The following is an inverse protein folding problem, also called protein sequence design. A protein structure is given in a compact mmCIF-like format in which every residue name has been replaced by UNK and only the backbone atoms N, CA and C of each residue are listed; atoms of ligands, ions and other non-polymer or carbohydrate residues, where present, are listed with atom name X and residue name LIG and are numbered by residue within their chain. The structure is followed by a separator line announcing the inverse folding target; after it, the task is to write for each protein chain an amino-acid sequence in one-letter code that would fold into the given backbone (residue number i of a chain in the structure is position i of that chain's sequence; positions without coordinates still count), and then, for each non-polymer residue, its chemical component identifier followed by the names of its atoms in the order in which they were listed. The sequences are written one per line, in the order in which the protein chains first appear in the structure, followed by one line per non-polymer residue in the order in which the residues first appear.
data_IF_116622761693
#
_entry.id   IF_116622761693
#
_cell.length_a   1.000
_cell.length_b   1.000
_cell.length_c   1.000
_cell.angle_alpha   90.00
_cell.angle_beta   90.00
_cell.angle_gamma   90.00
#
_symmetry.space_group_name_H-M   'P 1'
#
loop_
_entity.id
_entity.type
_entity.pdbx_description
1 polymer ?
#
# COMPACT_ATOMS: atom_id res chain seq x y z
N UNK A 1 42.36 -24.92 -6.11
CA UNK A 1 41.12 -25.84 -6.14
C UNK A 1 40.44 -25.71 -4.62
N UNK A 2 39.78 -25.03 -4.14
CA UNK A 2 38.76 -25.11 -3.32
C UNK A 2 37.45 -24.74 -2.97
N UNK A 3 36.55 -25.56 -3.99
CA UNK A 3 35.40 -25.56 -4.41
C UNK A 3 34.54 -26.00 -3.56
N UNK A 4 34.19 -24.41 -2.43
CA UNK A 4 33.32 -24.62 -1.31
C UNK A 4 31.88 -24.09 -2.53
N UNK A 5 31.10 -25.61 -2.64
CA UNK A 5 29.91 -25.60 -3.13
C UNK A 5 29.39 -25.35 -1.62
N UNK A 6 28.19 -23.98 -2.09
CA UNK A 6 27.34 -24.07 -0.88
C UNK A 6 26.34 -24.90 -1.47
N UNK A 7 26.02 -25.67 -0.34
CA UNK A 7 24.55 -26.97 -0.97
C UNK A 7 23.42 -25.94 -0.46
N UNK A 8 22.99 -25.74 -1.27
CA UNK A 8 21.71 -25.11 -0.97
C UNK A 8 20.49 -25.89 -0.47
N UNK A 9 20.74 -26.91 0.98
CA UNK A 9 19.78 -27.51 1.86
C UNK A 9 18.44 -27.17 1.05
N UNK A 10 17.43 -27.88 0.26
CA UNK A 10 16.33 -28.22 0.34
C UNK A 10 15.70 -27.78 1.13
N UNK A 11 14.96 -26.22 1.70
CA UNK A 11 14.24 -25.91 2.75
C UNK A 11 12.91 -27.39 2.70
N UNK A 12 12.87 -28.00 3.97
CA UNK A 12 12.24 -28.85 4.39
C UNK A 12 10.67 -28.18 3.59
N UNK A 13 9.51 -28.90 2.39
CA UNK A 13 9.29 -28.61 1.78
C UNK A 13 7.38 -28.67 2.69
N UNK A 14 6.79 -27.74 2.58
CA UNK A 14 5.54 -27.52 3.49
C UNK A 14 4.79 -29.11 2.74
N UNK A 15 4.03 -30.06 3.67
CA UNK A 15 3.56 -31.20 3.51
C UNK A 15 2.97 -31.60 1.83
N UNK A 16 3.20 -32.26 1.37
CA UNK A 16 2.94 -32.72 -0.07
C UNK A 16 1.42 -32.14 -0.56
N UNK A 17 0.87 -31.55 -1.67
CA UNK A 17 -0.34 -31.66 -1.92
C UNK A 17 -1.39 -31.04 -1.08
N UNK A 18 -2.14 -31.17 -0.43
CA UNK A 18 -3.09 -30.17 0.14
C UNK A 18 -2.92 -29.79 0.84
N UNK A 19 -2.01 -29.93 2.36
CA UNK A 19 -1.85 -28.78 3.11
C UNK A 19 -0.82 -27.39 2.30
N UNK A 20 -0.50 -27.58 1.40
CA UNK A 20 -0.06 -26.70 0.44
C UNK A 20 -0.78 -25.63 -0.56
N UNK A 21 -1.95 -26.89 -0.76
CA UNK A 21 -2.78 -25.99 -1.90
C UNK A 21 -3.59 -24.67 -0.49
N UNK A 22 -4.20 -25.57 0.60
CA UNK A 22 -4.85 -24.91 2.03
C UNK A 22 -4.39 -23.41 2.81
N UNK A 23 -2.44 -23.91 2.59
CA UNK A 23 -2.28 -22.89 2.89
C UNK A 23 -2.12 -21.60 1.97
N UNK A 24 -1.91 -21.55 0.69
CA UNK A 24 -2.14 -20.88 -0.16
C UNK A 24 -3.35 -20.27 -0.32
N UNK A 25 -4.35 -20.94 -0.53
CA UNK A 25 -5.84 -20.30 -0.16
C UNK A 25 -6.04 -19.40 0.98
N UNK A 26 -5.35 -19.58 1.96
CA UNK A 26 -5.55 -19.00 3.15
C UNK A 26 -4.62 -17.66 3.33
N UNK A 27 -3.47 -17.48 2.68
CA UNK A 27 -2.89 -16.46 2.28
C UNK A 27 -3.30 -15.65 1.29
N UNK A 28 -3.79 -15.94 0.02
CA UNK A 28 -4.66 -15.78 -0.93
C UNK A 28 -5.90 -14.80 -0.36
N UNK A 29 -6.55 -15.64 0.54
CA UNK A 29 -8.16 -14.78 1.27
C UNK A 29 -7.25 -13.43 1.94
N UNK A 30 -6.35 -13.93 2.86
CA UNK A 30 -6.05 -12.99 3.52
C UNK A 30 -5.19 -11.57 3.04
N UNK A 31 -5.23 -12.03 1.37
CA UNK A 31 -4.20 -11.06 0.69
C UNK A 31 -5.73 -10.20 0.15
N UNK A 32 -7.02 -10.81 0.06
CA UNK A 32 -8.01 -10.42 -0.77
C UNK A 32 -8.80 -9.62 0.42
N UNK A 33 -8.53 -10.16 1.31
CA UNK A 33 -9.19 -8.92 2.43
C UNK A 33 -8.26 -7.85 2.98
N UNK A 34 -7.03 -7.89 2.64
CA UNK A 34 -6.90 -6.71 3.00
C UNK A 34 -6.47 -5.75 1.79
N UNK A 35 -6.86 -6.04 0.55
CA UNK A 35 -6.94 -5.52 -0.64
C UNK A 35 -8.43 -4.88 -0.75
N UNK A 36 -9.60 -6.01 -0.70
CA UNK A 36 -11.07 -5.76 -0.34
C UNK A 36 -11.17 -4.23 0.86
N UNK A 37 -10.31 -4.17 1.87
CA UNK A 37 -10.41 -3.07 3.01
C UNK A 37 -10.18 -1.86 2.48
N UNK A 38 -9.03 -1.72 1.59
CA UNK A 38 -7.99 -0.97 0.84
C UNK A 38 -9.31 0.09 -0.23
N UNK A 39 -10.53 -0.39 -0.51
CA UNK A 39 -11.38 0.21 -1.51
C UNK A 39 -12.47 0.33 -1.16
N UNK A 40 -13.32 -0.72 -0.37
CA UNK A 40 -14.44 -0.75 0.65
C UNK A 40 -15.12 0.97 1.34
N UNK A 41 -13.90 0.60 1.56
CA UNK A 41 -14.28 1.67 2.89
C UNK A 41 -14.26 3.30 1.94
N UNK A 42 -13.61 3.39 0.75
CA UNK A 42 -13.62 4.25 0.12
C UNK A 42 -15.64 4.75 -0.44
N UNK A 43 -16.09 3.39 -0.79
CA UNK A 43 -17.46 4.10 -1.62
C UNK A 43 -18.44 3.96 0.03
N UNK A 44 -18.25 3.95 1.36
CA UNK A 44 -18.67 4.14 2.11
C UNK A 44 -18.87 5.44 3.24
N UNK A 45 -17.16 5.60 3.08
CA UNK A 45 -16.79 6.96 3.37
C UNK A 45 -18.24 8.17 3.58
N UNK A 46 -18.53 8.68 2.27
CA UNK A 46 -19.50 9.29 2.38
C UNK A 46 -20.76 9.54 3.15
N UNK A 47 -21.42 8.38 3.16
CA UNK A 47 -22.01 8.10 4.31
C UNK A 47 -21.97 8.21 5.60
N UNK A 48 -20.61 7.25 5.68
CA UNK A 48 -20.35 7.14 7.23
C UNK A 48 -19.99 8.88 7.64
N UNK A 49 -19.56 9.63 6.90
CA UNK A 49 -19.35 11.11 7.48
C UNK A 49 -20.62 11.91 7.76
N UNK A 50 -21.38 11.31 6.80
CA UNK A 50 -22.82 12.19 6.88
C UNK A 50 -23.44 11.69 8.25
N UNK A 51 -23.79 10.18 8.46
CA UNK A 51 -23.83 9.97 10.14
C UNK A 51 -23.43 10.48 11.01
N UNK A 52 -21.97 10.29 10.85
CA UNK A 52 -21.34 10.26 11.80
C UNK A 52 -20.86 11.46 12.21
N UNK A 53 -21.04 12.49 11.38
CA UNK A 53 -20.55 13.78 11.25
C UNK A 53 -18.96 13.95 11.06
N UNK A 54 -18.59 15.49 11.39
CA UNK A 54 -16.94 15.17 11.19
C UNK A 54 -16.09 15.11 10.07
N UNK A 55 -17.31 15.75 8.82
CA UNK A 55 -16.66 15.69 7.39
C UNK A 55 -15.11 16.42 7.42
N UNK A 56 -14.83 17.39 7.79
CA UNK A 56 -13.56 17.94 7.98
C UNK A 56 -12.14 16.72 8.13
N UNK A 57 -13.04 15.41 8.81
CA UNK A 57 -11.63 14.42 9.09
C UNK A 57 -12.17 13.27 8.45
N UNK A 58 -12.35 13.68 7.11
CA UNK A 58 -12.85 12.70 6.22
C UNK A 58 -11.30 11.93 5.86
N UNK A 59 -10.65 12.43 5.34
CA UNK A 59 -9.16 12.56 5.06
C UNK A 59 -8.48 11.67 6.14
N UNK A 60 -8.70 12.02 7.30
CA UNK A 60 -8.01 11.64 8.66
C UNK A 60 -8.23 9.71 8.93
N UNK A 61 -9.29 9.02 8.41
CA UNK A 61 -9.95 7.79 8.30
C UNK A 61 -9.39 6.99 7.49
N UNK A 62 -8.58 7.65 6.48
CA UNK A 62 -7.86 6.97 5.29
C UNK A 62 -6.07 7.05 5.86
N UNK A 63 -5.96 8.39 6.11
CA UNK A 63 -4.64 8.84 6.32
C UNK A 63 -4.22 8.13 7.49
N UNK A 64 -4.77 7.82 8.57
CA UNK A 64 -4.73 6.80 10.05
C UNK A 64 -4.33 5.80 9.59
N UNK A 65 -5.17 5.24 8.74
CA UNK A 65 -4.86 3.57 8.35
C UNK A 65 -4.01 3.43 7.88
N UNK A 66 -3.20 3.87 6.69
CA UNK A 66 -1.97 4.17 6.00
C UNK A 66 -1.10 4.02 6.54
N UNK A 67 -0.98 5.19 7.54
CA UNK A 67 0.11 5.40 8.32
C UNK A 67 0.23 4.36 9.38
N UNK A 68 -0.49 4.02 10.12
CA UNK A 68 -0.21 2.63 10.83
C UNK A 68 0.56 1.50 10.10
N UNK A 69 -0.73 1.22 8.98
CA UNK A 69 -0.48 0.13 7.93
C UNK A 69 1.10 0.61 7.86
N UNK A 70 2.11 1.49 7.50
CA UNK A 70 3.02 2.25 7.41
C UNK A 70 4.19 1.57 8.39
N UNK A 71 3.54 2.01 9.81
CA UNK A 71 4.27 1.18 10.78
C UNK A 71 4.26 -0.08 11.07
N UNK A 72 3.37 -1.07 10.89
CA UNK A 72 2.94 -2.23 10.88
C UNK A 72 3.88 -2.90 9.91
N UNK A 73 3.84 -2.33 8.65
CA UNK A 73 5.22 -3.19 7.54
C UNK A 73 6.41 -3.31 8.30
N UNK A 74 7.19 -1.68 8.31
CA UNK A 74 8.35 -1.58 9.00
C UNK A 74 8.56 -2.49 10.28
N UNK A 75 7.96 -2.84 11.40
CA UNK A 75 7.91 -3.56 12.27
C UNK A 75 7.80 -5.33 11.84
N UNK A 76 6.84 -5.38 11.29
CA UNK A 76 6.56 -7.11 10.95
C UNK A 76 7.45 -7.42 10.35
N UNK A 77 8.48 -7.04 9.08
CA UNK A 77 9.31 -7.50 8.64
C UNK A 77 10.11 -8.23 9.15
N UNK A 78 10.91 -7.52 10.05
CA UNK A 78 11.93 -8.45 10.77
C UNK A 78 11.52 -9.28 12.31
N UNK A 79 10.70 -8.44 12.58
CA UNK A 79 9.88 -9.54 13.53
C UNK A 79 9.16 -10.71 13.16
N UNK A 80 8.88 -10.91 12.02
CA UNK A 80 8.30 -12.08 11.09
C UNK A 80 9.95 -12.87 10.89
N UNK A 81 11.06 -12.48 10.78
CA UNK A 81 12.66 -13.54 10.76
C UNK A 81 12.54 -13.48 11.94
N UNK A 82 12.34 -12.49 13.09
CA UNK A 82 13.02 -13.20 14.67
C UNK A 82 11.88 -14.14 15.25
N UNK A 83 10.45 -14.11 15.24
CA UNK A 83 9.46 -14.77 16.07
C UNK A 83 8.66 -15.80 15.27
N UNK A 84 9.07 -15.99 13.83
CA UNK A 84 8.42 -17.08 12.84
C UNK A 84 7.41 -16.46 12.04
N UNK A 85 7.18 -16.56 10.89
CA UNK A 85 5.97 -15.87 10.05
C UNK A 85 4.63 -15.98 10.44
N UNK A 86 4.49 -16.90 11.15
CA UNK A 86 3.22 -17.76 11.75
C UNK A 86 2.64 -16.88 13.10
N UNK A 87 3.58 -16.83 13.86
CA UNK A 87 3.26 -15.56 14.88
C UNK A 87 2.85 -14.25 14.66
N UNK A 88 3.20 -13.88 13.76
CA UNK A 88 3.71 -12.20 13.03
C UNK A 88 2.23 -12.49 12.56
N UNK A 89 2.27 -13.20 11.45
CA UNK A 89 0.46 -13.04 10.90
C UNK A 89 -0.52 -13.30 11.96
N UNK A 90 -0.87 -14.09 12.68
CA UNK A 90 -2.13 -14.23 13.92
C UNK A 90 -1.94 -12.73 14.57
N UNK A 91 -0.79 -12.36 14.70
CA UNK A 91 -1.10 -11.01 15.65
C UNK A 91 -1.52 -9.99 14.59
N UNK A 92 -0.83 -9.78 13.62
CA UNK A 92 -1.51 -9.08 12.44
C UNK A 92 -3.16 -9.16 11.94
N UNK A 93 -3.04 -10.73 12.09
CA UNK A 93 -4.74 -10.79 11.85
C UNK A 93 -5.29 -10.37 13.16
N UNK A 94 -5.06 -10.69 14.59
CA UNK A 94 -5.97 -10.31 15.13
C UNK A 94 -6.37 -8.69 15.37
N UNK A 95 -5.00 -8.03 15.37
CA UNK A 95 -5.18 -6.73 15.38
C UNK A 95 -6.06 -6.22 14.17
N UNK A 96 -5.84 -6.80 13.33
CA UNK A 96 -7.08 -6.77 11.76
C UNK A 96 -8.54 -6.59 12.01
N UNK A 97 -8.76 -7.86 12.92
CA UNK A 97 -9.76 -8.09 12.95
C UNK A 97 -10.45 -7.39 13.86
N UNK A 98 -9.92 -7.21 15.38
CA UNK A 98 -10.49 -6.50 15.87
C UNK A 98 -10.31 -4.98 16.03
N UNK A 99 -9.64 -4.48 15.15
CA UNK A 99 -9.69 -3.23 14.58
C UNK A 99 -11.15 -2.90 13.44
N UNK A 100 -10.70 -4.25 12.71
CA UNK A 100 -12.70 -4.01 11.50
C UNK A 100 -13.56 -3.89 12.80
N UNK A 101 -13.89 -4.86 13.66
CA UNK A 101 -14.94 -5.06 15.01
C UNK A 101 -14.98 -3.78 15.12
N UNK A 102 -14.33 -3.09 15.66
CA UNK A 102 -14.01 -2.01 16.46
C UNK A 102 -14.61 -0.98 16.04
N UNK A 103 -14.17 -0.22 13.88
CA UNK A 103 -14.34 0.36 13.20
C UNK A 103 -16.06 0.42 13.14
N UNK A 104 -16.65 -0.99 12.61
CA UNK A 104 -17.87 -1.01 12.64
C UNK A 104 -19.00 -1.05 13.82
N UNK A 105 -17.85 -1.03 14.97
CA UNK A 105 -19.31 -0.30 16.58
C UNK A 105 -19.08 1.17 16.83
N UNK A 106 -17.82 1.76 16.10
CA UNK A 106 -17.70 3.40 15.69
C UNK A 106 -19.00 3.66 15.89
N UNK A 107 -19.08 4.78 16.92
CA UNK A 107 -20.28 5.78 16.86
C UNK A 107 -19.78 7.05 16.71
N UNK A 108 -18.24 7.38 16.85
CA UNK A 108 -18.08 8.67 16.64
C UNK A 108 -16.54 8.79 15.67
N UNK A 109 -16.78 9.73 14.41
CA UNK A 109 -15.75 9.98 13.72
C UNK A 109 -14.05 9.32 14.37
N UNK A 110 -13.66 10.23 15.75
CA UNK A 110 -12.70 9.98 16.12
C UNK A 110 -12.83 8.73 16.90
N UNK A 111 -13.64 7.81 17.23
CA UNK A 111 -13.50 6.72 17.58
C UNK A 111 -13.02 5.73 16.42
N UNK A 112 -13.82 5.89 15.31
CA UNK A 112 -13.29 5.38 13.94
C UNK A 112 -11.93 5.49 13.62
N UNK A 113 -11.24 6.85 13.65
CA UNK A 113 -9.90 7.02 13.22
C UNK A 113 -9.22 6.26 14.73
N UNK A 114 -9.48 6.53 15.88
CA UNK A 114 -8.67 5.49 16.63
C UNK A 114 -8.73 4.16 16.13
N UNK A 115 -9.76 3.33 15.95
CA UNK A 115 -9.93 1.82 15.54
C UNK A 115 -9.20 1.68 14.03
N UNK A 116 -8.98 2.73 13.29
CA UNK A 116 -8.42 2.59 11.85
C UNK A 116 -6.95 2.56 12.05
N UNK A 117 -6.46 2.98 13.20
CA UNK A 117 -4.27 3.36 13.71
C UNK A 117 -4.58 1.65 14.42
N UNK A 118 -5.48 1.44 14.73
CA UNK A 118 -5.55 -0.12 15.46
C UNK A 118 -5.18 -1.80 14.14
N UNK A 119 -6.62 -1.06 13.13
CA UNK A 119 -6.76 -1.80 12.72
C UNK A 119 -5.56 -2.17 11.33
N UNK A 120 -4.98 -0.56 10.71
CA UNK A 120 -3.85 -0.10 10.07
C UNK A 120 -2.58 -0.92 10.17
N UNK A 121 -2.17 -0.88 11.86
CA UNK A 121 -0.96 -1.76 12.07
C UNK A 121 -1.15 -3.15 12.50
N UNK A 122 -2.38 -3.77 11.64
CA UNK A 122 -2.76 -5.33 11.87
C UNK A 122 -2.66 -5.55 9.91
N UNK A 123 -3.16 -4.88 9.26
CA UNK A 123 -3.16 -4.75 7.97
C UNK A 123 -1.54 -4.47 7.49
N UNK A 124 -0.44 -4.01 8.19
CA UNK A 124 0.82 -3.77 7.53
C UNK A 124 1.49 -4.61 7.98
N UNK A 125 1.23 -5.11 9.12
CA UNK A 125 1.56 -6.51 9.56
C UNK A 125 1.29 -7.79 8.42
N UNK A 126 -0.06 -8.20 7.92
CA UNK A 126 -0.15 -9.23 7.02
C UNK A 126 0.73 -8.95 5.28
N UNK A 127 0.62 -8.05 5.05
CA UNK A 127 1.00 -7.80 3.48
C UNK A 127 2.70 -8.56 3.03
N UNK A 128 3.92 -7.70 4.31
CA UNK A 128 4.93 -8.59 3.90
C UNK A 128 4.83 -9.97 4.61
N UNK A 129 4.31 -10.64 5.46
CA UNK A 129 4.09 -11.48 6.35
C UNK A 129 3.44 -12.64 5.43
N UNK A 130 1.88 -12.28 4.55
CA UNK A 130 1.73 -13.04 3.53
C UNK A 130 2.49 -13.31 1.96
N UNK A 131 3.90 -12.45 2.08
CA UNK A 131 4.48 -13.04 0.92
C UNK A 131 5.39 -13.48 1.35
N UNK A 132 6.25 -13.36 2.27
CA UNK A 132 7.58 -13.97 3.15
C UNK A 132 6.24 -15.71 3.09
N UNK A 133 5.31 -15.92 3.50
CA UNK A 133 4.61 -17.02 3.94
C UNK A 133 4.65 -17.58 2.31
N UNK A 134 3.99 -17.12 1.43
CA UNK A 134 4.21 -17.48 -0.17
C UNK A 134 5.43 -18.01 -0.52
N UNK A 135 6.62 -17.36 -0.21
CA UNK A 135 8.02 -17.66 -0.43
C UNK A 135 8.57 -19.04 0.22
N UNK A 136 8.29 -19.41 1.72
CA UNK A 136 8.43 -20.67 2.13
C UNK A 136 7.45 -21.61 1.65
N UNK A 137 6.45 -21.44 0.79
CA UNK A 137 5.56 -22.79 0.26
C UNK A 137 6.11 -22.89 -1.12
N UNK A 138 6.81 -22.07 -2.11
CA UNK A 138 6.76 -22.00 -3.10
C UNK A 138 8.54 -22.05 -3.76
N UNK A 139 9.03 -23.00 -4.28
CA UNK A 139 10.14 -22.82 -5.41
C UNK A 139 10.50 -21.89 -6.26
N UNK A 140 11.86 -20.88 -6.44
CA UNK A 140 11.64 -19.76 -6.70
C UNK A 140 11.25 -20.02 -8.56
N UNK A 141 11.54 -21.43 -9.32
CA UNK A 141 10.52 -21.82 -10.57
C UNK A 141 8.70 -21.56 -10.10
N UNK A 142 8.09 -22.00 -9.09
CA UNK A 142 6.90 -21.74 -9.16
C UNK A 142 6.23 -20.91 -8.87
N UNK A 143 7.17 -19.71 -7.86
CA UNK A 143 6.73 -18.48 -7.71
C UNK A 143 6.17 -17.22 -8.68
N UNK A 144 6.76 -17.71 -9.86
CA UNK A 144 6.66 -17.12 -11.40
C UNK A 144 5.05 -17.16 -11.38
N UNK A 145 4.47 -18.27 -11.49
CA UNK A 145 3.41 -18.70 -11.42
C UNK A 145 2.35 -18.39 -10.92
N UNK A 146 2.92 -18.33 -9.23
CA UNK A 146 1.81 -18.05 -8.05
C UNK A 146 1.75 -16.78 -8.05
N UNK A 147 3.01 -15.44 -8.44
CA UNK A 147 3.03 -14.64 -8.35
C UNK A 147 1.43 -13.99 -9.01
N UNK A 148 1.29 -14.49 -10.19
CA UNK A 148 -0.16 -14.42 -10.93
C UNK A 148 -1.34 -14.19 -10.04
N UNK A 149 -1.52 -15.61 -9.66
CA UNK A 149 -2.59 -16.06 -8.63
C UNK A 149 -2.24 -14.68 -7.29
N UNK A 150 -1.90 -14.53 -6.85
CA UNK A 150 -1.54 -12.92 -6.24
C UNK A 150 -1.94 -11.71 -6.45
N UNK A 151 -1.59 -11.35 -7.83
CA UNK A 151 -1.55 -10.08 -8.21
C UNK A 151 -3.07 -10.68 -8.60
N UNK A 152 -3.70 -11.52 -9.09
CA UNK A 152 -5.53 -11.54 -9.53
C UNK A 152 -5.77 -11.32 -8.26
N UNK A 153 -5.81 -12.26 -7.14
CA UNK A 153 -6.34 -12.10 -5.88
C UNK A 153 -6.45 -11.11 -5.66
N UNK A 154 -5.72 -9.78 -5.72
CA UNK A 154 -5.19 -8.78 -4.80
C UNK A 154 -5.95 -7.82 -5.76
N UNK A 155 -5.83 -8.02 -7.13
CA UNK A 155 -6.91 -7.46 -8.22
C UNK A 155 -8.33 -7.44 -8.16
N UNK A 156 -8.87 -9.01 -7.92
CA UNK A 156 -10.22 -8.94 -7.55
C UNK A 156 -10.71 -8.52 -6.54
N UNK A 157 -9.65 -8.55 -5.11
CA UNK A 157 -10.10 -7.70 -3.99
C UNK A 157 -10.51 -6.53 -4.14
N UNK A 158 -9.47 -5.75 -4.69
CA UNK A 158 -9.53 -4.26 -4.87
C UNK A 158 -11.30 -3.96 -5.95
N UNK A 159 -11.58 -4.95 -7.12
CA UNK A 159 -12.34 -4.76 -7.79
C UNK A 159 -13.55 -5.10 -7.32
N UNK A 160 -14.02 -5.63 -6.44
CA UNK A 160 -15.20 -6.34 -6.12
C UNK A 160 -15.23 -5.55 -4.66
N UNK A 161 -14.51 -4.54 -4.22
CA UNK A 161 -14.43 -3.65 -2.96
C UNK A 161 -15.30 -2.88 -3.23
N UNK A 162 -15.44 -1.59 -3.89
CA UNK A 162 -17.06 -0.52 -4.35
C UNK A 162 -17.89 -1.22 -4.37
N UNK A 163 -18.01 -2.63 -5.18
CA UNK A 163 -19.38 -3.20 -5.22
C UNK A 163 -19.81 -3.54 -4.57
N UNK A 164 -19.64 -4.58 -3.15
CA UNK A 164 -20.00 -5.11 -2.54
C UNK A 164 -20.09 -3.90 -0.82
N UNK A 165 -19.33 -2.96 -0.94
CA UNK A 165 -19.03 -1.80 -0.17
C UNK A 165 -20.44 -1.21 -0.32
N UNK A 166 -20.89 -0.35 -1.70
CA UNK A 166 -21.90 0.37 -2.02
C UNK A 166 -23.07 -0.45 -2.02
N UNK A 167 -22.70 -1.75 -2.30
CA UNK A 167 -24.00 -2.61 -2.02
C UNK A 167 -24.70 -2.87 -0.52
N UNK A 168 -23.10 -2.91 0.35
CA UNK A 168 -23.88 -2.93 1.89
C UNK A 168 -24.29 -1.50 2.53
N UNK A 169 -24.21 -0.64 1.80
CA UNK A 169 -24.03 0.58 2.51
C UNK A 169 -25.65 1.07 2.00
N UNK A 170 -25.97 0.67 1.29
CA UNK A 170 -27.77 0.69 0.50
C UNK A 170 -28.31 -0.31 0.95
N UNK A 171 -27.77 -1.46 1.40
CA UNK A 171 -28.54 -2.11 1.71
C UNK A 171 -29.39 -2.83 3.15
N UNK A 172 -27.86 -2.52 3.62
CA UNK A 172 -27.39 -3.12 5.50
C UNK A 172 -27.44 -1.67 6.34
N UNK A 173 -25.94 -2.13 6.20
CA UNK A 173 -25.21 -0.55 6.83
C UNK A 173 -23.93 -0.31 6.43
N UNK A 174 -23.26 1.10 6.35
CA UNK A 174 -21.74 0.96 6.04
C UNK A 174 -20.60 0.45 6.98
N UNK A 175 -21.57 -0.23 8.65
CA UNK A 175 -21.13 -0.66 9.56
C UNK A 175 -20.07 -2.45 9.09
N UNK A 176 -21.04 -3.23 7.98
CA UNK A 176 -20.91 -3.90 7.34
C UNK A 176 -19.50 -3.59 6.63
N UNK A 177 -19.18 -2.91 6.31
CA UNK A 177 -18.02 -2.62 5.23
C UNK A 177 -17.09 -3.25 6.18
N UNK A 178 -17.08 -2.89 7.48
CA UNK A 178 -15.68 -3.51 8.49
C UNK A 178 -16.07 -4.93 9.29
N UNK A 179 -17.15 -5.33 9.63
CA UNK A 179 -17.61 -6.34 9.99
C UNK A 179 -17.94 -7.55 9.07
N UNK A 180 -17.43 -7.35 7.79
CA UNK A 180 -17.47 -8.35 6.94
C UNK A 180 -16.01 -9.31 6.90
N UNK A 181 -14.94 -8.64 7.42
CA UNK A 181 -13.49 -8.58 7.41
C UNK A 181 -13.30 -9.85 8.66
N UNK A 182 -14.51 -9.69 9.65
CA UNK A 182 -13.96 -10.75 10.71
C UNK A 182 -14.81 -11.78 10.31
N UNK A 183 -15.40 -12.40 9.67
CA UNK A 183 -15.73 -14.23 9.98
C UNK A 183 -14.82 -14.05 8.50
N UNK A 184 -14.68 -13.46 7.41
CA UNK A 184 -13.05 -13.80 6.49
C UNK A 184 -12.09 -14.40 6.61
N UNK A 185 -11.74 -13.22 7.47
CA UNK A 185 -10.18 -13.19 8.16
C UNK A 185 -10.13 -14.03 9.08
N UNK A 186 -11.15 -14.40 9.95
CA UNK A 186 -10.98 -15.49 11.12
C UNK A 186 -10.96 -16.92 10.47
N UNK A 187 -12.10 -16.95 8.88
CA UNK A 187 -11.92 -18.63 8.25
C UNK A 187 -10.44 -18.28 7.70
N UNK A 188 -9.77 -17.35 6.90
CA UNK A 188 -8.25 -17.50 6.42
C UNK A 188 -7.29 -17.81 7.43
N UNK A 189 -7.38 -16.94 8.70
CA UNK A 189 -6.59 -18.02 10.05
C UNK A 189 -6.43 -18.67 10.29
N UNK A 190 -7.64 -19.60 10.63
CA UNK A 190 -8.35 -20.75 10.61
C UNK A 190 -7.31 -21.88 9.52
N UNK A 191 -7.42 -21.80 8.34
CA UNK A 191 -7.01 -22.69 7.44
C UNK A 191 -5.38 -21.98 7.26
N UNK A 192 -4.70 -21.12 7.57
CA UNK A 192 -3.48 -20.90 7.85
C UNK A 192 -2.95 -21.50 9.22
N UNK A 193 -3.68 -21.64 10.19
CA UNK A 193 -3.03 -22.21 11.61
C UNK A 193 -3.12 -23.91 10.97
N UNK A 194 -4.23 -24.27 10.19
CA UNK A 194 -3.78 -25.88 10.34
C UNK A 194 -3.09 -26.81 9.28
N UNK A 195 -2.80 -25.72 8.33
CA UNK A 195 -1.91 -25.70 7.24
C UNK A 195 -0.95 -25.50 7.04
N UNK A 196 -0.23 -24.74 7.67
CA UNK A 196 1.03 -23.64 7.53
C UNK A 196 1.97 -23.82 8.75
N UNK A 197 3.61 -24.39 8.50
CA UNK A 197 4.34 -24.45 10.16
C UNK A 197 5.55 -23.64 9.37
N UNK A 198 5.98 -22.99 10.41
CA UNK A 198 6.82 -21.99 10.62
C UNK A 198 8.26 -22.79 9.49
N UNK A 199 9.08 -22.34 8.89
CA UNK A 199 10.44 -23.13 9.16
C UNK A 199 11.37 -22.70 10.25
N UNK A 200 12.53 -23.37 10.65
CA UNK A 200 13.93 -23.21 12.13
C UNK A 200 13.75 -21.43 12.17
N UNK A 201 13.46 -21.08 13.06
CA UNK A 201 14.04 -19.25 13.55
C UNK A 201 15.04 -19.17 13.41
N UNK A 202 15.59 -18.47 12.95
CA UNK A 202 16.80 -17.31 13.18
C UNK A 202 16.82 -16.69 14.47
N UNK A 203 17.77 -16.81 15.35
CA UNK A 203 17.81 -16.59 16.38
C UNK A 203 18.95 -15.05 16.75
N UNK A 204 19.30 -14.52 15.36
CA UNK A 204 20.12 -13.83 15.57
C UNK A 204 20.01 -12.35 15.13
N UNK A 205 18.78 -12.36 14.47
CA UNK A 205 18.00 -11.40 13.95
C UNK A 205 18.05 -9.91 15.17
N UNK A 206 19.04 -9.19 14.74
CA UNK A 206 18.67 -7.56 16.29
C UNK A 206 17.32 -7.14 15.58
N UNK A 207 16.50 -6.55 16.23
CA UNK A 207 15.87 -5.75 15.92
C UNK A 207 15.61 -3.96 16.52
N UNK A 208 15.64 -3.68 15.43
CA UNK A 208 15.23 -1.63 15.51
C UNK A 208 14.16 -1.34 16.44
N UNK A 209 14.54 -0.88 18.07
CA UNK A 209 13.26 -0.63 18.32
C UNK A 209 13.10 0.71 18.67
N UNK A 210 13.89 1.49 17.42
CA UNK A 210 13.41 3.06 17.76
C UNK A 210 13.66 3.40 16.53
N UNK A 211 13.98 2.69 15.45
CA UNK A 211 13.74 3.05 13.89
C UNK A 211 12.00 3.25 13.71
N UNK A 212 11.36 2.42 14.10
CA UNK A 212 10.07 2.11 13.36
C UNK A 212 9.21 3.62 13.98
N UNK A 213 9.33 3.41 15.58
CA UNK A 213 8.87 4.50 16.67
C UNK A 213 9.13 5.65 16.26
N UNK A 214 10.29 6.14 15.98
CA UNK A 214 10.81 7.48 15.30
C UNK A 214 9.86 7.81 14.32
N UNK A 215 10.25 6.95 12.81
CA UNK A 215 9.33 7.13 11.80
C UNK A 215 7.99 7.29 12.14
N UNK A 216 7.44 6.54 12.54
CA UNK A 216 6.09 6.58 13.62
C UNK A 216 5.67 7.76 14.04
N UNK A 217 6.60 8.40 15.04
CA UNK A 217 5.77 9.46 15.63
C UNK A 217 6.45 10.88 14.63
N UNK A 218 7.45 10.58 13.96
CA UNK A 218 7.59 11.99 12.75
C UNK A 218 6.48 12.01 11.66
N UNK A 219 5.84 11.15 11.13
CA UNK A 219 5.15 10.65 10.50
C UNK A 219 3.77 11.28 11.09
N UNK A 220 3.48 10.67 12.36
CA UNK A 220 2.50 11.59 13.02
C UNK A 220 2.11 12.71 13.00
N UNK A 221 3.10 13.62 13.60
CA UNK A 221 3.56 15.28 13.44
C UNK A 221 3.45 15.67 12.89
N UNK A 222 3.77 15.16 11.50
CA UNK A 222 3.41 15.67 10.11
C UNK A 222 2.08 15.99 9.66
N UNK A 223 1.49 14.69 9.29
CA UNK A 223 0.20 14.04 9.69
C UNK A 223 -0.78 15.23 10.34
N UNK A 224 -0.44 15.50 11.33
CA UNK A 224 -1.42 16.82 12.19
C UNK A 224 -0.63 17.79 12.16
N UNK A 225 0.32 18.44 11.45
CA UNK A 225 0.40 19.59 10.99
C UNK A 225 -0.70 19.50 9.75
N UNK A 226 -0.98 19.14 8.88
CA UNK A 226 -1.61 19.05 7.73
C UNK A 226 -3.32 19.16 8.39
N UNK A 227 -3.52 19.14 9.96
CA UNK A 227 -4.86 19.28 9.45
C UNK A 227 -5.86 20.70 9.95
N UNK A 228 -6.44 21.10 9.48
CA UNK A 228 -7.22 22.40 9.46
C UNK A 228 -7.46 23.09 10.62
N UNK A 229 -8.14 22.13 11.82
CA UNK A 229 -8.15 22.39 12.92
C UNK A 229 -7.61 23.06 14.23
N UNK A 230 -6.38 22.77 13.82
CA UNK A 230 -5.54 23.29 14.77
C UNK A 230 -4.12 23.69 13.90
N UNK A 231 -4.66 24.99 13.86
CA UNK A 231 -3.29 26.09 13.02
C UNK A 231 -2.29 26.65 13.75
N UNK A 232 -2.53 26.52 15.03
CA UNK A 232 -1.80 27.23 16.34
C UNK A 232 -0.57 25.98 16.57
N UNK A 233 -1.16 25.04 16.46
CA UNK A 233 0.00 23.72 16.46
C UNK A 233 0.79 23.03 15.07
N UNK A 234 0.45 23.48 14.18
CA UNK A 234 1.00 23.38 12.77
C UNK A 234 2.23 23.49 13.04
N UNK A 235 2.88 24.41 12.99
CA UNK A 235 4.01 24.58 13.54
C UNK A 235 4.99 23.77 14.60
N UNK A 236 4.75 23.88 15.32
CA UNK A 236 5.71 23.03 16.56
C UNK A 236 5.29 21.47 16.22
N UNK A 237 4.36 20.86 14.97
CA UNK A 237 4.09 19.39 14.60
C UNK A 237 5.26 19.60 13.73
N UNK A 238 5.33 20.30 12.83
CA UNK A 238 6.09 20.24 11.40
C UNK A 238 7.43 20.42 11.72
N UNK A 239 7.91 21.05 13.17
CA UNK A 239 9.41 20.88 13.85
C UNK A 239 9.87 19.61 14.46
N UNK A 240 8.41 19.44 15.21
CA UNK A 240 8.43 18.18 15.55
C UNK A 240 8.87 16.67 14.59
N UNK A 241 8.05 16.70 13.67
CA UNK A 241 8.58 16.12 12.59
C UNK A 241 9.68 15.69 11.71
N UNK A 242 10.31 17.31 11.80
CA UNK A 242 11.44 17.65 11.02
C UNK A 242 12.38 16.61 12.22
N UNK A 243 12.59 17.14 13.00
CA UNK A 243 13.34 16.76 14.32
C UNK A 243 13.38 15.30 14.90
N UNK A 244 12.72 14.73 14.73
CA UNK A 244 12.58 13.20 14.90
C UNK A 244 12.88 12.78 13.90
N UNK A 245 12.47 13.36 12.26
CA UNK A 245 13.04 12.74 11.20
C UNK A 245 14.59 12.67 11.07
N UNK A 246 15.07 14.15 11.47
CA UNK A 246 16.67 14.13 11.70
C UNK A 246 17.03 12.79 12.64
N UNK A 247 16.30 12.59 13.55
CA UNK A 247 16.49 11.68 14.88
C UNK A 247 16.40 10.43 14.09
N UNK A 248 15.94 10.41 12.96
CA UNK A 248 15.29 8.34 12.73
C UNK A 248 17.08 8.46 12.06
N UNK A 249 17.18 9.36 11.04
CA UNK A 249 18.54 9.38 10.01
C UNK A 249 19.45 9.43 10.87
N UNK A 250 19.81 9.89 11.91
CA UNK A 250 20.71 9.98 12.76
C UNK A 250 20.83 8.42 13.17
N UNK A 251 20.10 7.99 14.06
CA UNK A 251 19.94 6.83 14.85
C UNK A 251 20.15 5.45 13.45
N UNK A 252 19.21 5.40 12.43
CA UNK A 252 19.64 4.42 11.40
C UNK A 252 21.50 4.68 11.04
N UNK A 253 21.83 5.52 11.01
CA UNK A 253 23.09 5.67 10.85
C UNK A 253 24.17 5.01 11.41
N UNK A 254 23.53 5.24 12.89
CA UNK A 254 24.10 3.94 13.95
C UNK A 254 23.56 2.75 14.08
N UNK A 255 22.81 2.27 13.54
CA UNK A 255 21.77 1.48 13.65
C UNK A 255 22.92 0.16 13.40
N UNK A 256 23.65 -1.04 14.72
CA UNK A 256 23.38 -2.34 13.67
C UNK A 256 22.25 -3.42 13.27
N UNK A 257 20.83 -3.34 13.26
CA UNK A 257 20.26 -3.48 12.49
C UNK A 257 19.07 -2.54 12.03
N UNK A 258 19.54 -1.47 10.98
CA UNK A 258 18.87 -0.58 10.32
C UNK A 258 17.55 -0.74 9.28
N UNK A 259 16.50 -0.03 9.38
CA UNK A 259 15.42 -0.38 8.57
C UNK A 259 15.74 -0.17 7.13
N UNK A 260 16.39 -0.07 6.52
CA UNK A 260 17.26 0.27 5.39
C UNK A 260 18.22 0.52 5.13
N UNK A 261 19.26 -0.50 4.93
CA UNK A 261 21.17 -0.30 5.02
C UNK A 261 21.30 0.82 4.81
N UNK A 262 22.13 1.47 4.63
CA UNK A 262 22.78 2.92 4.34
C UNK A 262 23.21 2.70 3.29
N UNK A 263 23.77 1.23 2.88
CA UNK A 263 24.61 0.96 1.54
C UNK A 263 23.33 1.10 0.48
N UNK A 264 22.21 0.43 0.46
CA UNK A 264 21.15 0.19 -0.39
C UNK A 264 20.55 2.00 -0.41
N UNK A 265 20.82 2.92 0.24
CA UNK A 265 19.90 3.93 0.03
C UNK A 265 20.68 4.77 -0.87
N UNK A 266 22.23 4.62 -0.69
CA UNK A 266 22.92 5.11 -2.03
C UNK A 266 22.67 4.92 -3.49
N UNK A 267 21.94 3.19 -3.69
CA UNK A 267 21.88 2.83 -4.65
C UNK A 267 20.69 3.75 -5.65
N UNK A 268 21.40 3.94 -6.64
CA UNK A 268 19.96 5.03 -7.10
C UNK A 268 18.81 3.79 -7.69
N UNK A 269 18.87 2.64 -7.96
CA UNK A 269 17.47 1.88 -8.02
C UNK A 269 16.44 1.83 -7.21
N UNK A 270 16.78 1.89 -5.79
CA UNK A 270 16.53 1.81 -4.38
C UNK A 270 15.81 3.44 -4.48
N UNK A 271 16.63 4.73 -4.54
CA UNK A 271 16.46 5.91 -4.62
C UNK A 271 15.03 5.71 -5.13
N UNK A 272 14.64 5.73 -7.11
CA UNK A 272 14.08 5.48 -7.92
C UNK A 272 13.13 4.88 -7.07
N UNK A 273 13.23 3.55 -6.77
CA UNK A 273 11.93 2.96 -6.02
C UNK A 273 11.46 3.62 -4.94
N UNK A 274 12.07 3.88 -4.25
CA UNK A 274 11.39 4.91 -3.40
C UNK A 274 10.80 6.00 -3.70
N UNK A 275 11.27 7.06 -4.34
CA UNK A 275 10.91 8.21 -5.45
C UNK A 275 9.06 7.85 -5.85
N UNK A 276 9.39 6.68 -6.54
CA UNK A 276 8.68 5.84 -7.03
C UNK A 276 7.08 5.56 -6.44
N UNK A 277 7.79 5.01 -5.01
CA UNK A 277 6.86 4.32 -4.11
C UNK A 277 5.78 5.47 -3.45
N UNK A 278 6.20 6.30 -3.37
CA UNK A 278 5.69 7.67 -2.62
C UNK A 278 4.78 8.39 -4.00
N UNK A 279 5.39 8.49 -4.64
CA UNK A 279 3.99 8.75 -6.21
C UNK A 279 3.47 8.30 -6.10
N UNK A 280 3.72 6.80 -6.65
CA UNK A 280 2.58 5.67 -7.11
C UNK A 280 1.81 5.79 -5.75
N UNK A 281 2.00 5.65 -4.44
CA UNK A 281 1.04 5.53 -3.08
C UNK A 281 0.33 7.00 -3.34
N UNK A 282 1.09 8.21 -3.43
CA UNK A 282 0.16 9.60 -3.54
C UNK A 282 -0.72 9.41 -4.75
N UNK A 283 -0.54 9.16 -5.86
CA UNK A 283 -2.18 9.22 -6.67
C UNK A 283 -2.99 8.17 -6.23
N UNK A 284 -2.58 6.28 -6.10
CA UNK A 284 -3.64 5.41 -5.73
C UNK A 284 -4.39 5.97 -4.92
N UNK A 285 -3.92 6.02 -4.04
CA UNK A 285 -4.63 6.67 -2.43
C UNK A 285 -5.45 7.73 -2.30
N UNK A 286 -5.33 9.01 -2.77
CA UNK A 286 -5.42 9.83 -3.03
C UNK A 286 -6.90 10.02 -4.53
N UNK A 287 -6.80 9.07 -5.36
CA UNK A 287 -7.81 8.84 -6.12
C UNK A 287 -8.82 7.96 -5.40
N UNK A 288 -8.51 6.86 -4.74
CA UNK A 288 -9.10 6.23 -4.25
C UNK A 288 -9.88 7.07 -2.72
N UNK A 289 -9.30 7.90 -2.11
CA UNK A 289 -10.20 8.96 -1.12
C UNK A 289 -11.06 9.70 -1.76
N UNK A 290 -10.49 10.77 -2.82
CA UNK A 290 -11.16 11.50 -3.18
C UNK A 290 -11.99 11.59 -4.68
N UNK A 291 -12.01 10.87 -5.49
CA UNK A 291 -12.73 10.15 -6.21
C UNK A 291 -14.36 9.65 -6.25
N UNK A 292 -14.20 9.08 -5.08
CA UNK A 292 -15.77 8.87 -4.45
C UNK A 292 -16.68 9.68 -4.09
N UNK A 293 -15.87 10.47 -3.56
CA UNK A 293 -16.42 11.70 -2.61
C UNK A 293 -16.68 12.61 -3.58
N UNK A 294 -15.95 13.27 -4.63
CA UNK A 294 -16.14 14.07 -5.54
C UNK A 294 -17.57 14.15 -6.35
N UNK A 295 -17.79 12.39 -6.77
CA UNK A 295 -18.48 11.57 -7.65
C UNK A 295 -20.31 11.78 -6.76
N UNK A 296 -19.91 11.81 -5.17
CA UNK A 296 -21.07 12.01 -4.93
C UNK A 296 -21.73 13.08 -4.31
N UNK A 297 -20.59 14.11 -4.14
CA UNK A 297 -21.02 15.74 -3.62
C UNK A 297 -21.12 16.43 -4.90
N UNK A 298 -20.42 16.21 -6.17
CA UNK A 298 -20.48 17.18 -7.45
C UNK A 298 -21.58 16.27 -9.10
N UNK A 299 -21.14 14.80 -8.53
CA UNK A 299 -21.71 13.87 -9.57
C UNK A 299 -23.23 13.78 -9.29
N UNK A 300 -23.71 13.83 -8.04
CA UNK A 300 -24.79 13.41 -7.72
C UNK A 300 -24.82 11.83 -7.92
N UNK A 301 -23.84 11.26 -7.82
CA UNK A 301 -23.77 9.82 -7.61
C UNK A 301 -24.18 8.85 -6.57
N UNK A 302 -24.43 7.72 -6.54
CA UNK A 302 -25.38 6.73 -5.57
C UNK A 302 -23.85 5.99 -4.78
N UNK A 303 -23.64 5.66 -3.87
CA UNK A 303 -22.51 5.31 -3.23
C UNK A 303 -21.78 4.10 -3.99
N UNK A 304 -22.77 3.35 -4.71
CA UNK A 304 -22.62 2.35 -5.31
C UNK A 304 -21.81 2.44 -6.89
N UNK A 305 -22.40 3.75 -7.34
CA UNK A 305 -21.64 3.98 -8.81
C UNK A 305 -20.47 4.79 -8.56
N UNK A 306 -20.23 5.72 -7.07
CA UNK A 306 -19.00 6.33 -6.58
C UNK A 306 -17.89 5.56 -6.54
N UNK A 307 -18.31 4.27 -5.66
CA UNK A 307 -17.41 3.42 -5.82
C UNK A 307 -16.60 2.96 -6.88
N UNK A 308 -17.90 2.13 -8.26
CA UNK A 308 -17.50 1.91 -9.27
C UNK A 308 -16.52 2.80 -10.56
N UNK A 309 -16.55 3.97 -10.18
CA UNK A 309 -15.47 4.81 -11.27
C UNK A 309 -14.39 4.52 -10.76
N UNK A 310 -13.49 3.75 -10.04
CA UNK A 310 -12.38 3.95 -9.48
C UNK A 310 -11.97 2.14 -10.23
N UNK A 311 -13.08 1.38 -10.81
CA UNK A 311 -12.72 0.30 -11.20
C UNK A 311 -12.24 0.23 -12.26
N UNK A 312 -12.06 0.84 -13.41
CA UNK A 312 -11.12 1.24 -14.78
C UNK A 312 -9.59 1.78 -14.31
N UNK A 313 -9.52 2.61 -13.42
CA UNK A 313 -8.09 3.02 -12.86
C UNK A 313 -7.53 1.42 -12.05
N UNK A 314 -8.39 0.60 -11.71
CA UNK A 314 -7.59 -0.68 -11.37
C UNK A 314 -7.42 -1.97 -12.29
N UNK A 315 -8.37 -2.00 -12.82
CA UNK A 315 -7.72 -2.53 -13.94
C UNK A 315 -7.14 -2.22 -15.16
N UNK A 316 -7.27 -1.26 -15.19
CA UNK A 316 -5.75 -0.13 -15.97
C UNK A 316 -4.37 -0.66 -15.80
N UNK A 317 -4.80 -0.34 -14.16
CA UNK A 317 -3.47 -0.65 -13.50
C UNK A 317 -2.57 -2.19 -13.48
N UNK A 318 -3.83 -3.50 -13.83
CA UNK A 318 -3.80 -4.77 -14.10
C UNK A 318 -3.20 -4.65 -15.55
N UNK A 319 -3.81 -4.17 -16.37
CA UNK A 319 -3.08 -4.36 -17.93
C UNK A 319 -1.95 -3.53 -17.88
N UNK A 320 -1.83 -2.37 -17.57
CA UNK A 320 -0.67 -1.71 -17.50
C UNK A 320 0.48 -2.25 -16.86
N UNK A 321 0.53 -2.92 -15.58
CA UNK A 321 1.38 -3.96 -14.69
C UNK A 321 2.34 -5.18 -15.63
N UNK A 322 1.41 -5.14 -16.50
CA UNK A 322 2.03 -6.67 -17.73
C UNK A 322 2.97 -6.10 -18.69
N UNK A 323 2.59 -4.95 -19.43
CA UNK A 323 3.75 -3.71 -20.10
C UNK A 323 4.53 -3.21 -19.69
N UNK A 324 4.49 -2.99 -18.12
CA UNK A 324 5.36 -2.10 -17.83
C UNK A 324 6.31 -3.18 -17.38
N UNK A 325 6.42 -4.50 -16.94
CA UNK A 325 7.20 -5.34 -16.91
C UNK A 325 8.09 -5.83 -18.53
N UNK A 326 7.15 -5.68 -19.63
CA UNK A 326 7.95 -6.14 -20.68
C UNK A 326 9.01 -4.81 -20.78
N UNK A 327 8.41 -3.67 -20.74
CA UNK A 327 9.35 -2.20 -21.01
C UNK A 327 10.66 -2.41 -20.07
N UNK A 328 10.19 -2.52 -18.66
CA UNK A 328 11.22 -2.71 -17.41
C UNK A 328 12.31 -3.99 -18.39
N UNK A 329 12.14 -4.44 -18.51
CA UNK A 329 12.93 -5.86 -19.27
C UNK A 329 13.87 -4.86 -20.79
N UNK A 330 13.24 -4.51 -21.80
CA UNK A 330 13.30 -3.66 -22.71
C UNK A 330 14.41 -2.63 -22.19
N UNK A 331 13.66 -1.41 -21.92
CA UNK A 331 14.22 -0.51 -21.51
C UNK A 331 14.90 0.06 -20.47
N UNK A 332 14.79 -0.92 -19.25
CA UNK A 332 15.37 -0.60 -18.09
C UNK A 332 14.07 0.13 -17.13
N UNK A 333 14.58 0.32 -15.68
CA UNK A 333 13.97 1.24 -14.81
C UNK A 333 13.31 3.07 -15.63
N UNK A 334 14.22 3.46 -15.95
CA UNK A 334 14.46 4.56 -16.08
C UNK A 334 12.88 4.64 -17.33
N UNK A 335 13.10 3.98 -18.66
CA UNK A 335 11.89 3.78 -19.60
C UNK A 335 10.57 3.69 -19.07
N UNK A 336 10.59 2.38 -18.43
CA UNK A 336 8.97 1.85 -18.14
C UNK A 336 8.74 2.76 -16.61
N UNK A 337 9.19 3.58 -15.80
CA UNK A 337 9.11 4.01 -14.54
C UNK A 337 8.35 5.96 -15.18
N UNK A 338 9.53 6.33 -16.40
CA UNK A 338 9.10 7.71 -16.92
C UNK A 338 7.91 7.69 -17.94
N UNK A 339 7.52 6.41 -18.47
CA UNK A 339 6.11 6.34 -19.26
C UNK A 339 5.48 6.15 -18.30
N UNK A 340 5.26 5.47 -17.30
CA UNK A 340 4.43 4.73 -16.57
C UNK A 340 3.87 6.09 -15.63
N UNK A 341 4.80 7.32 -14.82
CA UNK A 341 4.22 8.39 -14.34
C UNK A 341 3.92 9.61 -15.25
N UNK A 342 3.89 9.48 -16.86
CA UNK A 342 4.01 10.01 -17.60
C UNK A 342 2.54 9.96 -17.95
N UNK A 343 2.03 9.13 -18.20
CA UNK A 343 0.62 8.94 -18.59
C UNK A 343 -0.12 8.73 -17.23
N UNK A 344 0.21 8.27 -15.80
CA UNK A 344 -0.24 8.85 -15.00
C UNK A 344 -0.61 10.13 -14.68
N UNK A 345 0.33 11.28 -14.71
CA UNK A 345 0.13 12.04 -15.06
C UNK A 345 -0.86 13.10 -15.69
N UNK A 346 -0.85 12.61 -17.49
CA UNK A 346 -1.95 12.61 -18.18
C UNK A 346 -3.14 12.24 -17.87
N UNK A 347 -3.77 11.02 -17.23
CA UNK A 347 -4.41 10.93 -16.91
C UNK A 347 -5.38 11.33 -15.31
N UNK A 348 -4.31 11.91 -14.65
CA UNK A 348 -4.90 12.88 -13.46
C UNK A 348 -5.21 14.14 -13.85
N UNK A 349 -4.03 14.83 -14.71
CA UNK A 349 -4.69 16.15 -15.34
C UNK A 349 -6.08 16.39 -16.36
N UNK A 350 -6.39 14.95 -17.01
CA UNK A 350 -7.49 14.76 -17.61
C UNK A 350 -8.26 14.63 -16.76
N UNK A 351 -8.34 13.93 -15.29
CA UNK A 351 -9.78 13.58 -14.59
C UNK A 351 -9.67 15.38 -13.85
N UNK A 352 -8.62 15.84 -13.40
CA UNK A 352 -8.96 17.37 -13.19
C UNK A 352 -9.59 18.52 -14.05
N UNK A 353 -9.28 18.16 -15.47
CA UNK A 353 -9.92 18.63 -16.07
C UNK A 353 -11.38 18.37 -16.24
N UNK A 354 -11.73 17.13 -16.20
CA UNK A 354 -12.96 16.61 -16.37
C UNK A 354 -13.79 17.05 -14.83
N UNK A 355 -12.99 17.30 -13.88
CA UNK A 355 -13.72 17.76 -12.49
C UNK A 355 -14.01 19.66 -12.90
N UNK A 356 -12.59 20.30 -13.57
CA UNK A 356 -13.03 21.80 -13.41
C UNK A 356 -14.01 21.88 -14.83
N UNK A 357 -14.22 21.35 -15.99
CA UNK A 357 -15.26 21.55 -16.54
C UNK A 357 -16.47 20.59 -16.79
N UNK A 358 -17.06 20.02 -15.97
CA UNK A 358 -18.10 18.75 -15.94
C UNK A 358 -18.46 17.94 -17.25
N UNK A 359 -17.30 17.76 -17.75
CA UNK A 359 -17.07 16.68 -18.71
C UNK A 359 -18.09 15.17 -18.15
N UNK A 360 -18.69 15.08 -17.26
CA UNK A 360 -19.54 14.05 -16.48
C UNK A 360 -18.69 12.82 -16.60
N UNK A 361 -19.82 11.89 -16.04
CA UNK A 361 -18.85 10.40 -15.27
C UNK A 361 -17.68 9.57 -16.58
N UNK A 362 -18.42 9.60 -17.62
CA UNK A 362 -17.88 8.91 -18.70
C UNK A 362 -16.31 9.61 -18.61
N UNK A 363 -15.75 10.88 -18.49
CA UNK A 363 -14.64 11.12 -19.34
C UNK A 363 -13.95 11.05 -17.93
N UNK A 364 -14.91 11.00 -16.42
CA UNK A 364 -14.09 10.53 -15.43
C UNK A 364 -13.64 9.21 -15.25
N UNK A 365 -14.49 8.17 -15.98
CA UNK A 365 -14.17 6.72 -16.14
C UNK A 365 -13.06 6.34 -17.69
N UNK A 366 -12.68 7.40 -18.26
CA UNK A 366 -11.70 7.37 -19.35
C UNK A 366 -10.56 8.01 -18.57
N UNK A 367 -10.46 9.29 -18.13
CA UNK A 367 -9.28 9.25 -17.33
C UNK A 367 -8.34 8.66 -16.35
N UNK A 368 -9.76 7.84 -15.08
CA UNK A 368 -8.98 6.84 -14.54
C UNK A 368 -8.82 5.92 -15.01
N UNK A 369 -9.12 5.09 -16.36
CA UNK A 369 -8.69 3.79 -17.15
C UNK A 369 -7.09 4.56 -17.44
N UNK A 370 -6.92 5.18 -18.20
CA UNK A 370 -5.15 6.30 -18.72
C UNK A 370 -4.35 6.22 -17.47
N UNK A 371 -4.78 6.51 -16.36
CA UNK A 371 -4.33 6.95 -15.25
C UNK A 371 -3.83 5.50 -14.27
N UNK A 372 -4.47 4.37 -14.66
CA UNK A 372 -4.45 3.10 -13.94
C UNK A 372 -3.38 2.57 -14.80
N UNK A 373 -3.58 2.68 -16.31
CA UNK A 373 -2.80 1.99 -17.46
C UNK A 373 -0.99 2.62 -17.02
N UNK A 374 -1.06 3.71 -16.79
CA UNK A 374 0.24 4.44 -16.24
C UNK A 374 0.84 4.34 -14.89
N UNK A 375 -0.46 3.97 -13.82
CA UNK A 375 0.20 3.01 -12.65
C UNK A 375 0.69 2.03 -12.55
N UNK A 376 0.19 1.18 -13.46
CA UNK A 376 0.59 -0.18 -13.91
C UNK A 376 2.34 -0.18 -13.87
N UNK A 377 2.89 0.58 -14.67
CA UNK A 377 4.32 0.32 -14.97
C UNK A 377 5.09 1.09 -14.16
N UNK A 378 4.90 1.89 -13.39
CA UNK A 378 5.29 2.61 -12.27
C UNK A 378 5.29 2.62 -11.04
N UNK A 379 4.46 1.43 -10.85
CA UNK A 379 4.48 0.58 -9.47
C UNK A 379 5.21 -0.88 -9.48
N UNK A 380 5.27 -1.63 -11.21
CA UNK A 380 5.69 -2.49 -11.34
C UNK A 380 7.72 -2.58 -10.97
N UNK A 381 7.85 -0.79 -11.21
CA UNK A 381 9.03 -0.55 -11.86
C UNK A 381 9.88 -0.29 -10.31
N UNK A 382 8.46 0.47 -10.05
CA UNK A 382 9.48 1.04 -8.52
C UNK A 382 9.54 0.11 -7.48
N UNK A 383 8.81 -1.12 -7.61
CA UNK A 383 8.92 -2.49 -6.74
C UNK A 383 10.29 -3.20 -7.60
N UNK A 384 9.90 -3.77 -8.79
CA UNK A 384 10.82 -5.37 -9.16
C UNK A 384 12.45 -4.50 -9.59
N UNK A 385 12.44 -3.21 -10.12
CA UNK A 385 13.19 -2.72 -9.94
C UNK A 385 14.73 -2.69 -9.21
N UNK A 386 14.42 -2.35 -8.00
CA UNK A 386 14.97 -2.01 -6.72
C UNK A 386 15.54 -3.79 -6.16
N UNK A 387 14.06 -4.56 -6.08
CA UNK A 387 14.21 -5.95 -5.71
C UNK A 387 15.59 -6.42 -6.83
N UNK A 388 15.51 -6.66 -7.60
CA UNK A 388 16.14 -7.34 -8.31
C UNK A 388 17.88 -7.02 -8.37
N UNK A 389 18.05 -5.63 -8.41
CA UNK A 389 19.26 -5.55 -8.16
C UNK A 389 20.13 -5.74 -6.65
N UNK A 390 18.82 -5.65 -5.16
CA UNK A 390 19.65 -5.86 -4.06
C UNK A 390 19.86 -7.28 -3.94
N UNK A 391 21.21 -7.64 -3.08
CA UNK A 391 21.75 -8.81 -2.68
C UNK A 391 20.34 -9.75 -1.71
N UNK A 392 20.75 -11.14 -2.18
CA UNK A 392 18.94 -11.77 -2.44
C UNK A 392 18.98 -11.49 -0.68
N UNK A 393 20.07 -11.52 0.34
CA UNK A 393 19.72 -11.46 1.90
C UNK A 393 18.79 -10.02 2.16
N UNK A 394 18.54 -9.21 1.60
CA UNK A 394 18.76 -7.34 1.56
C UNK A 394 17.01 -7.57 0.75
N UNK A 395 16.93 -8.48 -0.04
CA UNK A 395 15.36 -8.42 -1.15
C UNK A 395 14.23 -8.12 -0.03
N UNK A 396 14.11 -8.70 0.83
CA UNK A 396 13.24 -8.87 1.94
C UNK A 396 12.96 -7.28 2.50
N UNK A 397 14.22 -6.94 2.98
CA UNK A 397 13.96 -5.43 3.47
C UNK A 397 13.77 -3.99 2.50
N UNK A 398 14.48 -4.50 1.24
CA UNK A 398 14.13 -3.57 0.15
C UNK A 398 12.58 -3.13 -0.36
N UNK A 399 11.75 -4.81 -0.03
CA UNK A 399 10.23 -4.71 -0.82
C UNK A 399 9.62 -4.11 0.70
N UNK A 400 9.73 -4.29 1.76
CA UNK A 400 8.96 -3.76 2.87
C UNK A 400 9.31 -2.59 2.93
N UNK A 401 10.46 -1.71 2.40
CA UNK A 401 10.87 -0.45 2.69
C UNK A 401 10.12 0.35 1.43
N UNK A 402 9.61 -0.38 0.46
CA UNK A 402 9.20 0.59 -0.95
C UNK A 402 7.37 0.27 -0.56
N UNK A 403 6.99 -0.48 0.06
CA UNK A 403 5.86 -0.52 0.34
C UNK A 403 5.34 0.25 1.48
N UNK A 404 6.38 0.45 2.52
CA UNK A 404 5.95 1.17 3.27
C UNK A 404 6.36 3.04 2.77
N UNK A 405 7.15 3.18 2.04
CA UNK A 405 7.35 4.60 0.98
C UNK A 405 5.96 4.46 0.31
N UNK A 406 5.56 3.87 -0.02
CA UNK A 406 4.07 3.77 -1.02
C UNK A 406 3.06 4.20 0.22
N UNK A 407 2.55 3.54 1.28
CA UNK A 407 1.90 4.02 2.14
C UNK A 407 1.85 5.22 2.66
N UNK A 408 3.24 5.78 3.37
CA UNK A 408 3.59 6.94 3.94
C UNK A 408 2.78 8.21 2.78
N UNK A 409 3.59 7.91 1.82
CA UNK A 409 3.02 9.10 0.04
C UNK A 409 1.84 8.90 -0.35
N UNK A 410 1.01 7.95 0.13
CA UNK A 410 -0.43 7.76 0.51
C UNK A 410 -0.79 8.55 1.63
N UNK A 411 -0.75 8.27 2.83
CA UNK A 411 -1.09 8.94 3.34
C UNK A 411 -0.69 10.03 3.35
N UNK A 412 0.32 11.01 3.59
CA UNK A 412 0.81 12.54 3.14
C UNK A 412 -0.16 12.98 2.57
N UNK A 413 -0.27 12.45 1.26
CA UNK A 413 -0.92 13.00 0.09
C UNK A 413 -2.30 13.15 -0.01
N UNK A 414 -2.96 12.46 1.05
CA UNK A 414 -4.63 12.38 1.18
C UNK A 414 -5.04 13.69 2.08
N UNK A 415 -3.78 13.57 3.41
CA UNK A 415 -4.24 14.53 4.28
C UNK A 415 -3.96 16.01 3.84
N UNK A 416 -2.73 16.08 2.62
CA UNK A 416 -2.13 17.01 2.53
C UNK A 416 -3.52 17.79 1.21
N UNK A 417 -3.91 16.63 1.04
CA UNK A 417 -5.10 17.58 -0.62
C UNK A 417 -6.76 17.68 0.31
N UNK A 418 -6.66 17.11 1.78
CA UNK A 418 -7.85 17.75 2.64
C UNK A 418 -7.62 19.33 2.84
N UNK A 419 -6.59 20.29 2.51
CA UNK A 419 -6.61 21.45 2.70
C UNK A 419 -7.21 22.21 1.40
N UNK A 420 -7.57 21.47 0.12
CA UNK A 420 -8.05 22.15 -0.63
C UNK A 420 -9.56 21.29 -1.17
N UNK A 421 -10.29 21.11 0.10
CA UNK A 421 -11.44 20.38 0.35
C UNK A 421 -12.16 21.37 -0.63
N UNK A 422 -13.28 20.54 -1.08
CA UNK A 422 -14.35 21.22 -2.23
C UNK A 422 -13.51 21.59 -3.42
N UNK A 423 -12.76 21.55 -3.63
CA UNK A 423 -11.66 22.40 -5.16
C UNK A 423 -10.96 21.25 -5.92
N UNK A 424 -12.05 20.06 -5.83
CA UNK A 424 -11.51 18.19 -6.66
C UNK A 424 -10.78 18.98 -7.73
N UNK A 425 -11.04 19.60 -9.18
CA UNK A 425 -9.80 19.96 -10.34
C UNK A 425 -8.82 20.23 -9.36
N UNK A 426 -8.25 20.85 -8.38
CA UNK A 426 -7.41 21.48 -7.88
C UNK A 426 -6.50 20.36 -7.59
N UNK A 427 -7.16 19.05 -6.48
CA UNK A 427 -6.73 18.61 -5.76
C UNK A 427 -5.85 17.28 -6.91
N UNK A 428 -6.87 17.03 -8.06
CA UNK A 428 -6.50 15.88 -9.08
C UNK A 428 -5.45 16.78 -9.86
N UNK A 429 -5.13 18.02 -10.08
CA UNK A 429 -4.01 18.33 -10.21
C UNK A 429 -3.03 18.45 -9.84
N UNK A 430 -2.66 18.66 -8.44
CA UNK A 430 -1.70 18.87 -7.94
C UNK A 430 -1.33 16.95 -7.51
N UNK A 431 -2.28 16.32 -7.77
CA UNK A 431 -1.90 14.84 -7.74
C UNK A 431 -1.19 14.44 -9.20
N UNK A 432 -1.89 15.21 -10.31
CA UNK A 432 -0.89 15.10 -11.51
C UNK A 432 0.42 15.24 -11.59
N UNK A 433 0.44 16.51 -11.33
CA UNK A 433 1.60 17.08 -11.32
C UNK A 433 2.60 16.48 -10.56
N UNK A 434 2.39 16.56 -9.24
CA UNK A 434 3.23 15.26 -8.14
C UNK A 434 4.07 14.00 -9.28
N UNK A 435 3.04 13.25 -9.81
CA UNK A 435 3.44 12.24 -10.29
C UNK A 435 4.32 12.97 -11.56
N UNK A 436 4.29 13.48 -12.67
CA UNK A 436 4.96 14.66 -13.77
C UNK A 436 6.38 14.84 -13.20
N UNK A 437 6.21 15.55 -12.23
CA UNK A 437 7.84 16.03 -11.48
C UNK A 437 8.68 14.46 -11.26
N UNK A 438 7.91 13.28 -11.18
CA UNK A 438 8.39 12.61 -10.11
C UNK A 438 8.85 11.50 -12.09
N UNK A 439 8.20 11.50 -12.77
CA UNK A 439 8.40 10.75 -14.31
C UNK A 439 9.56 11.39 -14.72
N UNK A 440 9.84 13.16 -14.64
CA UNK A 440 10.51 13.93 -14.75
C UNK A 440 12.21 13.50 -14.47
N UNK A 441 12.05 13.32 -13.18
CA UNK A 441 13.21 13.05 -12.61
C UNK A 441 14.02 11.55 -12.36
N UNK A 442 12.82 10.45 -12.66
CA UNK A 442 13.51 9.39 -12.97
C UNK A 442 13.58 9.29 -14.62
N UNK A 443 13.19 9.90 -15.22
CA UNK A 443 13.61 9.87 -16.62
C UNK A 443 15.48 10.00 -16.90
N UNK A 444 15.13 11.06 -15.69
CA UNK A 444 16.67 11.43 -15.59
C UNK A 444 17.80 10.70 -14.72
N UNK A 445 17.13 10.50 -13.37
CA UNK A 445 18.14 9.97 -12.61
C UNK A 445 17.95 8.26 -12.43
N UNK A 446 16.87 7.56 -12.72
CA UNK A 446 16.77 5.87 -12.69
C UNK A 446 17.94 5.59 -13.51
N UNK A 447 18.47 4.09 -12.89
CA UNK A 447 19.20 3.68 -13.91
C UNK A 447 18.49 3.10 -15.05
N UNK A 448 19.59 2.90 -16.21
CA UNK A 448 19.07 2.52 -17.73
C UNK A 448 18.88 1.42 -17.51
N UNK A 449 18.83 0.13 -18.72
CA UNK A 449 19.28 -1.01 -18.87
C UNK A 449 20.27 -1.46 -17.88
N UNK A 450 19.92 -2.52 -17.22
CA UNK A 450 21.42 -3.54 -16.93
C UNK A 450 22.13 -3.36 -18.04
N UNK A 451 23.11 -3.29 -18.73
CA UNK A 451 24.08 -4.11 -19.24
C UNK A 451 24.70 -5.44 -18.65
N UNK A 452 24.15 -6.36 -19.76
CA UNK A 452 23.90 -7.74 -19.34
C UNK A 452 25.51 -8.12 -19.17
N UNK A 453 26.26 -7.76 -18.28
CA UNK A 453 27.67 -8.33 -17.69
C UNK A 453 27.39 -9.33 -16.27
N UNK A 454 27.65 -10.45 -16.87
CA UNK A 454 27.91 -11.73 -16.45
C UNK A 454 27.02 -12.70 -16.24
#
# INVERSE_FOLDING_TARGET
MDGSGVSVEPVPSARPGVARRTATGAVLLALVVSAFEGTVVTSAMPTITRELGGQHLYSWVFSAFLFASTVGVLISGKLADRLGRKPVFFAGMGLFLVGSALCGLADSVHALIAFRVLQGLGAGALQPTTLTISADLYTLRERAAVQGLFTGAWGAGNAVGPLIGGWLVMHASWRWVFLVNVPVGLFAALLLYLSYRDPPRRTDVKLDRWGPLLAGTSAAMLLFSLEPGHAELRWLCLLGAVVLGAGLVFQQRKSHAPLLPMELVKDRAVLSGVAGGIAGGALLYSMAAWVPLWMTEQGGQTPIVAGLTLLPMLLGWSVGSTFGVKLLVRGGMRLSAGVGFAVAATGAGLLALTAAYGWGTYAALASLAVLGMGLGPAASTSLIGPQSRAPWHHRGIVTSSLYATRLLGGSLTVAALALARGHFALQFAIAGALAGVVALGLAVAAPGKATSEA
#
